data_IF_257701068268
#
_entry.id   IF_257701068268
#
_cell.length_a   1.000
_cell.length_b   1.000
_cell.length_c   1.000
_cell.angle_alpha   90.00
_cell.angle_beta   90.00
_cell.angle_gamma   90.00
#
_symmetry.space_group_name_H-M   'P 1'
#
loop_
_entity.id
_entity.type
_entity.pdbx_description
1 polymer ?
#
# COMPACT_ATOMS: atom_id res chain seq x y z
N UNK A 1 -19.25 1.58 -0.10
CA UNK A 1 -18.77 0.50 -0.24
C UNK A 1 -17.74 -0.02 -0.42
N UNK A 2 -17.98 -0.82 -0.96
CA UNK A 2 -16.76 -2.44 -0.65
C UNK A 2 -15.20 -2.08 -1.29
N UNK A 3 -14.11 -1.95 -0.51
CA UNK A 3 -12.94 -2.51 -0.81
C UNK A 3 -12.20 -2.98 -0.77
N UNK A 4 -10.88 -3.20 -1.50
CA UNK A 4 -10.09 -3.88 -0.90
C UNK A 4 -8.75 -2.90 -0.93
N UNK A 5 -7.97 -2.84 -0.06
CA UNK A 5 -6.76 -1.81 0.18
C UNK A 5 -5.54 -2.83 -0.11
N UNK A 6 -4.73 -2.74 -1.08
CA UNK A 6 -3.68 -3.02 -1.10
C UNK A 6 -2.00 -2.06 -1.44
N UNK A 7 -0.95 -1.85 -0.17
CA UNK A 7 0.01 -1.23 -0.12
C UNK A 7 0.78 -1.88 -1.08
N UNK A 8 2.26 -1.39 -1.59
CA UNK A 8 2.91 -1.84 -2.36
C UNK A 8 2.74 -2.30 -3.66
N UNK A 9 1.72 -1.76 -3.88
CA UNK A 9 1.04 -2.14 -5.53
C UNK A 9 1.42 -1.40 -6.51
N UNK A 10 3.04 -1.18 -6.41
CA UNK A 10 3.52 -0.35 -7.67
C UNK A 10 4.29 -1.49 -8.35
N UNK A 11 5.08 -2.75 -7.47
CA UNK A 11 5.50 -2.89 -8.63
C UNK A 11 5.97 -4.93 -7.44
N UNK A 12 6.52 -5.77 -8.14
CA UNK A 12 6.94 -7.14 -7.39
C UNK A 12 5.67 -8.08 -7.10
N UNK A 13 5.81 -8.10 -5.74
CA UNK A 13 4.85 -8.70 -4.87
C UNK A 13 3.84 -7.99 -4.83
N UNK A 14 3.28 -6.86 -4.44
CA UNK A 14 2.20 -5.97 -4.12
C UNK A 14 1.54 -5.83 -5.57
N UNK A 15 2.07 -5.20 -6.79
CA UNK A 15 1.05 -5.32 -8.05
C UNK A 15 0.38 -6.94 -8.68
N UNK A 16 1.20 -8.03 -8.13
CA UNK A 16 0.77 -9.05 -8.54
C UNK A 16 -0.82 -9.43 -7.86
N UNK A 17 -0.19 -9.53 -6.30
CA UNK A 17 -1.64 -9.57 -5.64
C UNK A 17 -2.62 -8.40 -5.98
N UNK A 18 -2.64 -7.54 -6.65
CA UNK A 18 -3.21 -6.41 -7.07
C UNK A 18 -4.24 -7.55 -8.06
N UNK A 19 -3.20 -7.58 -9.07
CA UNK A 19 -4.33 -8.91 -10.17
C UNK A 19 -4.75 -9.55 -9.46
N UNK A 20 -3.93 -10.61 -8.53
CA UNK A 20 -4.84 -11.97 -7.51
C UNK A 20 -6.37 -11.58 -6.66
N UNK A 21 -6.15 -10.71 -6.32
CA UNK A 21 -7.37 -9.85 -5.58
C UNK A 21 -8.49 -9.43 -6.66
N UNK A 22 -7.97 -8.72 -7.90
CA UNK A 22 -8.53 -8.08 -9.11
C UNK A 22 -9.56 -9.66 -9.49
N UNK A 23 -9.05 -10.76 -9.37
CA UNK A 23 -9.72 -11.74 -10.68
C UNK A 23 -10.49 -12.34 -9.41
N UNK A 24 -10.25 -12.69 -8.28
CA UNK A 24 -10.93 -13.48 -6.99
C UNK A 24 -12.54 -12.78 -6.70
N UNK A 25 -12.38 -10.89 -6.52
CA UNK A 25 -13.63 -10.84 -6.17
C UNK A 25 -14.01 -9.39 -6.83
N UNK A 26 -15.53 -9.20 -6.95
CA UNK A 26 -16.05 -8.18 -7.04
C UNK A 26 -15.96 -6.83 -5.85
N UNK A 27 -15.42 -5.76 -6.24
CA UNK A 27 -15.31 -4.16 -5.35
C UNK A 27 -15.47 -3.25 -6.33
N UNK A 28 -16.33 -2.32 -5.37
CA UNK A 28 -16.36 -1.30 -5.74
C UNK A 28 -15.34 -0.31 -6.16
N UNK A 29 -14.31 -0.82 -5.82
CA UNK A 29 -12.59 0.21 -5.92
C UNK A 29 -11.94 -0.75 -5.25
N UNK A 30 -10.89 -0.61 -6.02
CA UNK A 30 -9.58 -1.33 -5.43
C UNK A 30 -8.38 -0.22 -4.98
N UNK A 31 -8.14 -0.09 -3.89
CA UNK A 31 -7.25 1.21 -3.44
C UNK A 31 -6.22 0.64 -3.73
N UNK A 32 -4.75 1.23 -4.35
CA UNK A 32 -4.02 0.38 -4.77
C UNK A 32 -2.72 1.95 -3.93
N UNK A 33 -2.43 1.61 -2.89
CA UNK A 33 -1.08 2.21 -2.19
C UNK A 33 0.22 2.75 -2.56
N UNK A 34 0.86 3.34 -2.83
CA UNK A 34 2.73 3.28 -3.37
C UNK A 34 2.90 4.93 -3.35
N UNK A 35 4.18 4.95 -3.56
CA UNK A 35 5.02 5.96 -3.80
C UNK A 35 4.34 6.94 -5.02
N UNK A 36 4.66 6.23 -6.22
CA UNK A 36 4.74 5.86 -7.62
C UNK A 36 3.23 6.31 -8.21
N UNK A 37 2.39 7.51 -8.63
CA UNK A 37 1.82 7.61 -9.03
C UNK A 37 1.33 7.34 -10.65
N UNK A 38 2.05 7.39 -10.95
CA UNK A 38 1.94 6.77 -12.45
C UNK A 38 2.11 5.40 -12.53
N UNK A 39 2.90 4.35 -11.60
CA UNK A 39 2.90 3.20 -11.80
C UNK A 39 1.43 2.54 -11.66
N UNK A 40 0.92 3.24 -10.47
CA UNK A 40 -0.20 2.60 -10.24
C UNK A 40 -1.62 3.36 -10.80
N UNK A 41 -1.57 4.07 -11.72
CA UNK A 41 -2.22 4.03 -12.77
C UNK A 41 -2.57 2.89 -13.94
N UNK A 42 -0.92 3.15 -14.01
CA UNK A 42 -1.06 1.53 -15.12
C UNK A 42 -1.79 0.24 -14.68
N UNK A 43 -2.43 0.46 -13.38
CA UNK A 43 -3.09 -0.65 -13.25
C UNK A 43 -4.48 -0.84 -13.62
N UNK A 44 -5.15 0.46 -13.95
CA UNK A 44 -6.45 0.97 -14.44
C UNK A 44 -6.95 0.08 -15.63
N UNK A 45 -5.70 -0.03 -16.58
CA UNK A 45 -5.87 -0.99 -17.99
C UNK A 45 -5.85 -1.98 -17.95
N UNK A 46 -5.41 -2.99 -16.61
CA UNK A 46 -5.20 -3.99 -16.66
C UNK A 46 -6.04 -4.89 -15.58
N UNK A 47 -6.90 -4.14 -15.07
CA UNK A 47 -8.14 -4.59 -14.01
C UNK A 47 -9.42 -4.75 -14.53
N UNK A 48 -10.40 -5.15 -13.86
CA UNK A 48 -11.31 -5.75 -14.27
C UNK A 48 -12.15 -4.58 -13.19
N UNK A 49 -11.92 -4.22 -11.94
CA UNK A 49 -12.45 -3.52 -10.80
C UNK A 49 -11.68 -2.43 -11.12
N UNK A 50 -12.58 -1.23 -11.02
CA UNK A 50 -11.99 0.05 -10.90
C UNK A 50 -10.99 0.58 -10.00
N UNK A 51 -10.21 0.77 -10.19
CA UNK A 51 -8.65 1.11 -9.56
C UNK A 51 -8.49 2.60 -9.26
N UNK A 52 -8.32 2.40 -8.08
CA UNK A 52 -7.69 4.52 -7.46
C UNK A 52 -6.62 4.35 -6.99
N UNK A 53 -5.71 4.52 -7.51
CA UNK A 53 -4.63 5.52 -7.18
C UNK A 53 -3.94 6.05 -5.76
N UNK A 54 -3.43 5.62 -4.88
CA UNK A 54 -3.23 6.59 -3.77
C UNK A 54 -1.94 6.72 -3.47
N UNK A 55 -1.02 7.97 -3.89
CA UNK A 55 0.39 8.11 -3.81
C UNK A 55 0.62 8.74 -2.41
N UNK A 56 1.17 7.68 -1.49
CA UNK A 56 1.57 7.88 0.06
C UNK A 56 2.62 7.23 -0.35
N UNK A 57 3.68 7.91 0.92
CA UNK A 57 5.10 7.29 1.38
C UNK A 57 4.94 6.33 2.46
N UNK A 58 4.67 5.32 2.69
CA UNK A 58 4.48 4.70 3.94
C UNK A 58 5.81 4.64 5.01
N UNK A 59 6.90 5.04 4.65
CA UNK A 59 8.09 5.75 5.24
C UNK A 59 7.93 6.73 6.04
N UNK A 60 6.69 7.50 5.72
CA UNK A 60 6.56 8.52 6.71
C UNK A 60 5.11 8.42 7.49
N UNK A 61 5.36 7.88 8.60
CA UNK A 61 4.19 7.87 9.28
C UNK A 61 3.18 9.17 9.59
N UNK A 62 3.41 10.18 8.80
CA UNK A 62 2.24 11.18 8.27
C UNK A 62 1.31 10.59 7.48
N UNK A 63 1.73 9.68 6.46
CA UNK A 63 0.90 9.12 5.35
C UNK A 63 -0.28 8.22 6.37
N UNK A 64 0.00 7.25 7.21
CA UNK A 64 -0.92 7.12 7.57
C UNK A 64 -1.93 7.61 8.09
N UNK A 65 -1.67 9.02 8.87
CA UNK A 65 -3.16 10.04 8.73
C UNK A 65 -4.02 10.61 7.60
N UNK A 66 -3.00 10.69 6.54
CA UNK A 66 -3.90 11.15 4.94
C UNK A 66 -4.26 10.09 4.91
N UNK A 67 -4.07 8.45 4.65
CA UNK A 67 -5.08 7.16 4.57
C UNK A 67 -6.39 7.18 5.92
N UNK A 68 -5.69 7.36 7.18
CA UNK A 68 -7.17 7.47 7.97
C UNK A 68 -7.98 8.81 7.53
N UNK A 69 -8.04 9.70 7.21
CA UNK A 69 -8.86 10.77 6.67
C UNK A 69 -9.61 10.40 5.42
N UNK A 70 -9.05 9.74 4.58
CA UNK A 70 -9.87 9.01 3.58
C UNK A 70 -10.82 8.64 4.03
N UNK A 71 -10.49 7.46 4.89
CA UNK A 71 -11.12 6.66 5.72
C UNK A 71 -12.50 7.17 6.09
N UNK A 72 -12.15 8.18 7.06
CA UNK A 72 -13.41 8.98 7.64
C UNK A 72 -14.41 9.72 6.91
N UNK A 73 -13.61 9.95 5.80
CA UNK A 73 -13.97 11.14 4.91
C UNK A 73 -15.13 10.24 4.03
N UNK A 74 -15.03 9.00 3.29
CA UNK A 74 -15.39 8.44 2.43
C UNK A 74 -16.21 6.91 3.26
N UNK A 75 -15.99 6.72 4.52
CA UNK A 75 -16.65 5.55 5.15
C UNK A 75 -16.58 4.45 4.17
N UNK A 76 -15.51 3.66 3.29
CA UNK A 76 -15.80 2.64 2.79
C UNK A 76 -16.05 1.33 3.96
N UNK A 77 -16.22 -0.09 2.92
CA UNK A 77 -16.08 -1.43 3.95
C UNK A 77 -15.05 -1.94 3.19
N UNK A 78 -14.28 -1.44 4.53
CA UNK A 78 -13.02 -2.70 3.41
C UNK A 78 -13.14 -4.04 4.02
N UNK A 79 -13.33 -5.02 2.70
CA UNK A 79 -13.35 -6.03 2.58
C UNK A 79 -12.01 -7.36 2.94
N UNK A 80 -11.12 -6.44 2.30
CA UNK A 80 -9.75 -7.15 2.49
C UNK A 80 -8.62 -5.94 2.40
N UNK A 81 -7.27 -6.22 3.51
CA UNK A 81 -6.44 -5.18 3.49
C UNK A 81 -5.25 -5.99 2.86
N UNK A 82 -4.19 -5.98 2.00
CA UNK A 82 -2.79 -6.15 1.92
C UNK A 82 -1.93 -5.63 2.05
N UNK A 83 -0.91 -6.18 2.95
CA UNK A 83 -0.01 -5.13 3.47
C UNK A 83 1.36 -5.84 2.74
N UNK A 84 1.59 -5.18 1.50
CA UNK A 84 2.90 -5.72 0.85
C UNK A 84 3.57 -4.74 0.79
N UNK A 85 3.63 -3.18 1.73
CA UNK A 85 4.66 -2.19 1.14
C UNK A 85 5.76 -2.92 2.22
N UNK A 86 6.96 -2.98 1.93
CA UNK A 86 8.09 -3.21 2.59
C UNK A 86 9.48 -2.89 2.16
N UNK A 87 10.63 -2.86 2.69
CA UNK A 87 11.94 -2.80 2.26
C UNK A 87 12.32 -3.48 2.47
N UNK A 88 14.17 -4.22 2.13
CA UNK A 88 14.94 -4.56 3.01
C UNK A 88 16.71 -3.60 2.86
N UNK A 89 17.06 -3.76 3.81
CA UNK A 89 18.37 -3.56 3.63
C UNK A 89 19.69 -4.95 3.85
N UNK A 90 20.63 -4.91 2.53
CA UNK A 90 21.45 -5.93 2.66
C UNK A 90 22.72 -5.89 2.87
N UNK A 91 23.56 -6.52 3.54
CA UNK A 91 24.89 -6.78 3.87
C UNK A 91 25.24 -6.37 5.29
N UNK A 92 26.52 -6.20 5.68
CA UNK A 92 26.94 -6.55 7.02
C UNK A 92 25.91 -5.32 7.98
N UNK A 93 25.28 -5.45 9.13
CA UNK A 93 24.81 -4.30 10.10
C UNK A 93 25.09 -3.58 10.69
N UNK A 94 27.08 -2.92 10.57
CA UNK A 94 27.37 -2.60 10.93
C UNK A 94 28.01 -1.30 10.24
N UNK A 95 27.81 -1.83 8.55
CA UNK A 95 28.12 -1.00 7.84
C UNK A 95 27.06 -0.72 6.91
N UNK A 96 25.67 -0.85 7.44
CA UNK A 96 24.38 -0.31 6.97
C UNK A 96 24.11 1.23 7.33
N UNK A 97 23.98 2.09 6.06
CA UNK A 97 23.34 3.04 6.68
C UNK A 97 22.31 3.31 7.92
N UNK A 98 21.96 4.03 8.44
CA UNK A 98 21.19 4.20 9.70
C UNK A 98 20.32 4.31 9.44
N UNK A 99 19.72 5.66 7.85
CA UNK A 99 18.86 6.56 7.78
C UNK A 99 17.91 4.99 7.38
N UNK A 100 18.96 4.08 6.19
CA UNK A 100 18.14 3.34 5.40
C UNK A 100 17.09 1.98 6.30
N UNK A 101 18.22 1.85 7.35
CA UNK A 101 17.72 0.81 8.54
C UNK A 101 16.19 1.33 9.23
N UNK A 102 16.66 2.73 9.62
CA UNK A 102 15.51 3.52 10.14
C UNK A 102 14.19 3.42 9.59
N UNK A 103 14.28 3.61 8.40
CA UNK A 103 13.20 4.04 7.18
C UNK A 103 12.88 2.21 7.14
N UNK A 104 13.83 1.28 6.92
CA UNK A 104 13.22 -0.04 6.98
C UNK A 104 12.06 -0.45 7.56
N UNK A 105 12.42 -0.46 8.74
CA UNK A 105 11.94 -0.61 10.09
C UNK A 105 10.82 0.13 10.25
N UNK A 106 9.93 1.76 9.73
CA UNK A 106 9.25 2.29 9.73
C UNK A 106 8.36 2.13 8.98
N UNK A 107 8.57 1.30 7.77
CA UNK A 107 7.94 0.69 6.36
C UNK A 107 7.66 -0.61 6.95
N UNK A 108 8.04 -1.68 7.35
CA UNK A 108 7.83 -3.05 7.33
C UNK A 108 7.13 -3.19 8.67
N UNK A 109 7.23 -2.17 9.73
CA UNK A 109 6.39 -2.59 11.09
C UNK A 109 5.27 -1.72 11.38
N UNK A 110 6.42 -0.34 11.38
CA UNK A 110 5.46 0.83 11.76
C UNK A 110 4.21 1.22 10.78
N UNK A 111 4.66 1.22 9.89
CA UNK A 111 3.68 1.71 8.98
C UNK A 111 2.60 0.63 8.21
N UNK A 112 2.80 -0.83 9.05
CA UNK A 112 2.06 -2.32 8.49
C UNK A 112 1.09 -1.47 10.08
N UNK A 113 1.47 -1.64 11.05
CA UNK A 113 0.84 -1.56 12.06
C UNK A 113 -0.05 -0.41 12.34
N UNK A 114 0.20 0.61 11.67
CA UNK A 114 -0.55 2.25 11.52
C UNK A 114 -1.91 1.48 10.45
N UNK A 115 -1.29 1.27 9.42
CA UNK A 115 -2.89 0.75 8.36
C UNK A 115 -3.54 -0.45 8.74
N UNK A 116 -2.97 -1.40 9.59
CA UNK A 116 -4.15 -2.48 10.20
C UNK A 116 -5.07 -1.73 11.48
N UNK A 117 -4.58 -0.62 11.96
CA UNK A 117 -5.31 -0.19 12.66
C UNK A 117 -6.36 0.97 12.48
N UNK A 118 -5.75 1.96 11.60
CA UNK A 118 -6.78 3.13 10.54
C UNK A 118 -8.48 2.49 10.47
#
# INVERSE_FOLDING_TARGET
MNIAVITGASAGIGRELVYAVDKDARYDEIWVIARRKERLEELRDKCTNPIRPIALDLSDLKSIDAYQALLEQEQPEIKMLVNAAGCGVFGPFAEADRKKLLASAQLNSLALTGMCHA
#
